data_IF_359296802869
#
_entry.id   IF_359296802869
#
_cell.length_a   1.000
_cell.length_b   1.000
_cell.length_c   1.000
_cell.angle_alpha   90.00
_cell.angle_beta   90.00
_cell.angle_gamma   90.00
#
_symmetry.space_group_name_H-M   'P 1'
#
loop_
_entity.id
_entity.type
_entity.pdbx_description
1 polymer ?
#
# COMPACT_ATOMS: atom_id res chain seq x y z
N UNK A 1 -15.57 -29.41 -32.78
CA UNK A 1 -14.95 -30.71 -32.44
C UNK A 1 -13.96 -30.36 -30.49
N UNK A 2 -14.81 -31.03 -29.45
CA UNK A 2 -14.15 -30.86 -28.05
C UNK A 2 -13.12 -31.75 -28.26
N UNK A 3 -11.75 -31.42 -27.43
CA UNK A 3 -10.83 -32.45 -27.20
C UNK A 3 -11.11 -32.78 -25.78
N UNK A 4 -11.12 -34.42 -25.87
CA UNK A 4 -11.23 -34.45 -24.55
C UNK A 4 -9.49 -34.71 -24.47
N UNK A 5 -9.35 -33.86 -22.99
CA UNK A 5 -7.75 -34.27 -22.53
C UNK A 5 -8.32 -35.47 -21.74
N UNK A 6 -7.62 -36.73 -21.53
CA UNK A 6 -7.66 -37.89 -20.89
C UNK A 6 -6.33 -37.50 -19.66
N UNK A 7 -7.03 -36.48 -18.46
CA UNK A 7 -5.90 -36.78 -17.82
C UNK A 7 -5.63 -37.62 -16.72
N UNK A 8 -4.83 -39.10 -17.43
CA UNK A 8 -4.78 -40.37 -17.03
C UNK A 8 -3.43 -40.73 -16.14
N UNK A 9 -2.40 -39.76 -16.14
CA UNK A 9 -0.81 -40.44 -15.81
C UNK A 9 -0.14 -38.66 -15.45
N UNK A 10 -0.93 -37.81 -14.69
CA UNK A 10 -0.90 -37.12 -14.20
C UNK A 10 0.07 -37.51 -12.11
N UNK A 11 1.28 -36.83 -11.80
CA UNK A 11 1.64 -37.10 -10.52
C UNK A 11 1.07 -36.46 -9.63
N UNK A 12 0.42 -36.69 -8.11
CA UNK A 12 -0.38 -36.02 -7.61
C UNK A 12 0.58 -34.24 -7.49
N UNK A 13 1.95 -34.52 -7.81
CA UNK A 13 2.52 -33.02 -7.32
C UNK A 13 2.40 -32.42 -8.32
N UNK A 14 2.64 -32.76 -9.81
CA UNK A 14 2.20 -31.92 -11.25
C UNK A 14 1.20 -31.59 -10.93
N UNK A 15 0.05 -31.83 -10.53
CA UNK A 15 -1.11 -31.37 -11.03
C UNK A 15 -0.89 -30.06 -9.79
N UNK A 16 -0.65 -30.54 -8.39
CA UNK A 16 0.00 -29.51 -7.81
C UNK A 16 0.04 -27.99 -8.32
N UNK A 17 1.77 -28.43 -8.87
CA UNK A 17 2.36 -27.31 -9.12
C UNK A 17 1.36 -26.52 -10.68
N UNK A 18 1.01 -27.50 -11.24
CA UNK A 18 -0.50 -26.53 -12.51
C UNK A 18 -1.12 -25.59 -11.82
N UNK A 19 -1.86 -26.30 -10.91
CA UNK A 19 -2.91 -25.89 -10.28
C UNK A 19 -2.50 -24.40 -9.32
N UNK A 20 -1.12 -24.33 -8.47
CA UNK A 20 -0.38 -22.92 -7.98
C UNK A 20 0.03 -22.15 -9.15
N UNK A 21 0.47 -22.82 -9.78
CA UNK A 21 1.07 -21.65 -11.05
C UNK A 21 -0.29 -20.86 -11.84
N UNK A 22 -1.18 -21.46 -11.95
CA UNK A 22 -2.24 -20.89 -12.92
C UNK A 22 -2.73 -20.29 -12.05
N UNK A 23 -3.05 -20.15 -11.06
CA UNK A 23 -3.43 -19.14 -9.70
C UNK A 23 -2.50 -18.31 -9.84
N UNK A 24 -1.38 -18.49 -9.00
CA UNK A 24 0.00 -17.52 -9.24
C UNK A 24 -0.24 -16.16 -10.28
N UNK A 25 -0.38 -16.80 -11.78
CA UNK A 25 -0.56 -16.20 -13.10
C UNK A 25 -1.98 -15.24 -12.81
N UNK A 26 -2.77 -15.68 -12.68
CA UNK A 26 -4.19 -15.38 -12.35
C UNK A 26 -4.01 -13.98 -11.11
N UNK A 27 -3.37 -14.30 -10.41
CA UNK A 27 -3.64 -13.25 -9.15
C UNK A 27 -2.56 -12.35 -9.55
N UNK A 28 -1.18 -12.25 -9.95
CA UNK A 28 0.03 -11.34 -10.18
C UNK A 28 -0.83 -9.61 -10.75
N UNK A 29 -1.30 -9.96 -11.47
CA UNK A 29 -2.49 -8.82 -11.98
C UNK A 29 -3.33 -8.16 -10.51
N UNK A 30 -4.01 -8.93 -9.89
CA UNK A 30 -4.90 -8.39 -8.77
C UNK A 30 -3.81 -8.11 -7.99
N UNK A 31 -3.32 -8.78 -7.62
CA UNK A 31 -1.90 -8.47 -6.48
C UNK A 31 -0.91 -7.18 -6.89
N UNK A 32 -0.30 -6.90 -8.02
CA UNK A 32 -0.15 -5.75 -8.32
C UNK A 32 -1.52 -4.35 -8.06
N UNK A 33 -2.50 -4.55 -8.42
CA UNK A 33 -3.39 -3.80 -8.23
C UNK A 33 -3.77 -3.61 -6.95
N UNK A 34 -3.67 -4.41 -5.62
CA UNK A 34 -4.23 -4.30 -4.52
C UNK A 34 -3.11 -3.88 -4.07
N UNK A 35 -1.77 -4.05 -3.72
CA UNK A 35 -0.68 -3.53 -3.14
C UNK A 35 -0.82 -2.16 -3.55
N UNK A 36 -0.69 -1.53 -2.69
CA UNK A 36 -1.05 0.39 -3.08
C UNK A 36 0.52 0.27 -3.38
N UNK A 37 0.93 0.80 -4.18
CA UNK A 37 2.76 1.07 -4.97
C UNK A 37 3.11 1.73 -3.82
N UNK A 38 3.76 1.52 -3.16
CA UNK A 38 5.01 1.80 -2.25
C UNK A 38 6.08 2.53 -2.46
N UNK A 39 5.20 2.77 -4.12
CA UNK A 39 6.14 4.20 -5.08
C UNK A 39 5.70 5.50 -4.94
N UNK A 40 6.61 6.05 -3.83
CA UNK A 40 7.10 6.93 -3.60
C UNK A 40 7.08 7.51 -2.72
N UNK A 41 7.98 7.74 -1.67
CA UNK A 41 7.92 8.22 -0.52
C UNK A 41 8.11 10.00 -1.03
N UNK A 42 6.85 9.93 -1.60
CA UNK A 42 6.60 11.60 -1.45
C UNK A 42 6.42 12.31 -0.14
N UNK A 43 7.53 13.70 0.40
CA UNK A 43 7.91 14.51 1.16
C UNK A 43 6.50 15.21 1.07
N UNK A 44 5.81 15.39 1.89
CA UNK A 44 4.83 16.74 1.88
C UNK A 44 5.33 17.73 3.03
N UNK A 45 5.14 18.85 2.72
CA UNK A 45 5.09 20.06 3.28
C UNK A 45 4.15 20.30 4.41
N UNK A 46 4.33 20.90 5.42
CA UNK A 46 3.70 21.49 6.60
C UNK A 46 2.23 21.75 5.66
N UNK A 47 2.14 22.47 4.54
CA UNK A 47 1.23 23.47 4.11
C UNK A 47 0.14 22.12 3.32
N UNK A 48 0.67 21.62 2.66
CA UNK A 48 0.32 20.26 1.89
C UNK A 48 -0.67 19.40 2.88
N UNK A 49 0.32 18.85 3.99
CA UNK A 49 -0.23 18.46 5.19
C UNK A 49 -1.90 18.78 5.73
N UNK A 50 -1.69 20.12 5.81
CA UNK A 50 -2.40 20.74 6.15
C UNK A 50 -3.90 20.95 5.50
N UNK A 51 -3.56 21.19 3.88
CA UNK A 51 -4.37 21.01 3.03
C UNK A 51 -5.21 19.81 3.01
N UNK A 52 -4.58 18.50 3.18
CA UNK A 52 -4.88 17.10 3.11
C UNK A 52 -5.69 16.98 4.26
N UNK A 53 -5.31 17.13 5.07
CA UNK A 53 -6.61 17.18 6.95
C UNK A 53 -7.22 17.88 6.92
N UNK A 54 -7.27 18.80 6.37
CA UNK A 54 -8.34 20.00 6.48
C UNK A 54 -7.89 20.41 8.23
N UNK A 55 -6.89 20.82 8.21
CA UNK A 55 -6.42 21.44 9.82
C UNK A 55 -5.34 22.75 9.69
N UNK A 56 -5.70 23.16 11.32
CA UNK A 56 -4.78 24.50 11.08
C UNK A 56 -3.05 23.89 11.51
N UNK A 57 -2.23 24.68 10.99
CA UNK A 57 -1.07 24.34 11.52
C UNK A 57 -0.67 24.12 13.04
N UNK A 58 -1.29 24.52 13.85
CA UNK A 58 -1.17 24.44 15.19
C UNK A 58 -1.64 23.82 15.57
N UNK A 59 -2.63 22.83 14.78
CA UNK A 59 -3.22 21.09 15.37
C UNK A 59 -1.92 20.17 14.88
N UNK A 60 -1.45 20.61 13.69
CA UNK A 60 -0.51 19.59 13.11
C UNK A 60 0.82 19.50 14.27
N UNK A 61 1.08 20.65 14.41
CA UNK A 61 2.53 21.08 15.33
C UNK A 61 1.88 19.86 16.73
N UNK A 62 0.44 20.01 17.18
CA UNK A 62 -0.03 19.41 18.61
C UNK A 62 0.07 17.69 17.84
N UNK A 63 -0.05 17.35 16.80
CA UNK A 63 0.24 15.65 16.49
C UNK A 63 1.51 15.64 16.25
N UNK A 64 2.27 16.15 15.98
CA UNK A 64 3.86 16.22 15.93
C UNK A 64 4.42 15.69 17.13
N UNK A 65 3.96 16.74 18.04
CA UNK A 65 4.60 16.78 19.77
C UNK A 65 4.12 15.44 20.07
N UNK A 66 2.36 15.08 19.48
CA UNK A 66 2.59 14.02 20.55
C UNK A 66 2.65 12.52 19.74
N UNK A 67 3.31 12.65 18.95
CA UNK A 67 3.99 11.25 17.88
C UNK A 67 2.86 10.87 17.42
N UNK A 68 1.78 11.75 16.59
CA UNK A 68 0.93 10.90 15.78
C UNK A 68 1.08 11.22 14.50
N UNK A 69 1.74 11.99 14.18
CA UNK A 69 2.15 12.25 12.56
C UNK A 69 3.65 11.92 13.04
N UNK A 70 4.71 11.70 12.10
CA UNK A 70 5.83 11.68 12.59
C UNK A 70 6.75 12.69 11.46
N UNK A 71 7.23 14.12 12.00
CA UNK A 71 7.89 14.81 10.87
C UNK A 71 9.15 14.35 10.67
N UNK A 72 9.79 14.25 9.28
CA UNK A 72 11.08 13.73 9.08
C UNK A 72 11.57 15.63 8.84
N UNK A 73 12.63 15.97 10.00
CA UNK A 73 13.51 16.95 9.86
C UNK A 73 14.79 16.74 9.08
N UNK A 74 15.09 18.20 7.69
CA UNK A 74 16.06 18.10 7.20
C UNK A 74 16.67 19.56 7.71
N UNK A 75 17.07 19.87 8.99
CA UNK A 75 17.62 21.25 9.25
C UNK A 75 16.73 22.23 9.47
N UNK A 76 15.99 22.98 8.79
CA UNK A 76 14.99 24.02 9.02
C UNK A 76 13.68 23.77 8.45
N UNK A 77 13.66 22.99 7.37
CA UNK A 77 12.63 22.04 6.87
C UNK A 77 12.09 21.31 7.48
N UNK A 78 10.66 20.88 7.59
CA UNK A 78 10.08 19.72 8.00
C UNK A 78 9.00 19.16 6.88
N UNK A 79 9.02 18.13 6.55
CA UNK A 79 8.30 17.05 5.73
C UNK A 79 7.49 15.61 6.67
N UNK A 80 6.38 15.56 6.05
CA UNK A 80 5.91 14.47 6.84
C UNK A 80 6.25 13.41 5.20
N UNK A 81 6.44 11.76 5.51
CA UNK A 81 5.81 11.01 4.72
C UNK A 81 4.34 10.99 4.26
N UNK A 82 4.10 10.88 3.05
CA UNK A 82 2.24 10.89 2.60
C UNK A 82 1.62 9.36 2.75
N UNK A 83 2.13 8.33 2.86
CA UNK A 83 2.26 6.86 3.43
C UNK A 83 1.71 7.39 4.86
N UNK A 84 2.32 7.97 5.87
CA UNK A 84 2.13 8.46 6.92
C UNK A 84 0.82 9.28 6.94
N UNK A 85 0.69 9.85 6.62
CA UNK A 85 -1.10 10.77 6.45
C UNK A 85 -1.91 9.99 5.53
N UNK A 86 -1.75 9.08 4.66
CA UNK A 86 -2.95 7.97 4.31
C UNK A 86 -2.88 6.88 5.67
N UNK A 87 -1.99 6.40 5.96
CA UNK A 87 -2.26 5.66 7.40
C UNK A 87 -2.96 6.13 8.22
N UNK A 88 -2.88 7.07 8.45
CA UNK A 88 -3.82 8.10 9.95
C UNK A 88 -4.93 8.29 9.11
N UNK A 89 -5.33 8.67 7.70
CA UNK A 89 -6.85 8.85 7.41
C UNK A 89 -7.40 7.61 7.70
N UNK A 90 -6.64 6.85 6.83
CA UNK A 90 -7.54 5.34 7.06
C UNK A 90 -7.87 4.36 8.20
N UNK A 91 -6.79 5.09 9.68
CA UNK A 91 -6.81 4.26 10.87
C UNK A 91 -8.12 5.08 11.63
N UNK A 92 -8.70 6.05 10.98
CA UNK A 92 -9.75 6.80 11.67
C UNK A 92 -10.76 6.77 10.50
N UNK A 93 -11.18 6.00 9.70
CA UNK A 93 -12.52 5.79 9.07
C UNK A 93 -13.10 4.22 9.96
N UNK A 94 -12.25 3.61 10.18
CA UNK A 94 -13.07 2.47 10.76
C UNK A 94 -13.81 2.84 11.95
#
# INVERSE_FOLDING_TARGET
MVQQTLITQLHPDQLKDLIVAGIREEFKELISQLTPQKNQEELLTRKEVCTILQCSMTTLWHWSNKGILIPIRTGRNVRYLKSDIEDFINSKKQ
#
